data_IF_837416411342
#
_entry.id   IF_837416411342
#
_cell.length_a   1.000
_cell.length_b   1.000
_cell.length_c   1.000
_cell.angle_alpha   90.00
_cell.angle_beta   90.00
_cell.angle_gamma   90.00
#
_symmetry.space_group_name_H-M   'P 1'
#
loop_
_entity.id
_entity.type
_entity.pdbx_description
1 polymer ?
#
# COMPACT_ATOMS: atom_id res chain seq x y z
N UNK A 1 10.90 -21.26 -8.66
CA UNK A 1 10.34 -19.68 -8.44
C UNK A 1 9.68 -19.78 -7.02
N UNK A 2 9.29 -18.51 -6.18
CA UNK A 2 9.11 -18.32 -4.94
C UNK A 2 7.45 -17.87 -5.61
N UNK A 3 6.34 -18.28 -4.71
CA UNK A 3 5.28 -17.99 -5.06
C UNK A 3 4.28 -17.69 -3.24
N UNK A 4 3.12 -17.30 -3.53
CA UNK A 4 2.37 -17.03 -2.79
C UNK A 4 0.77 -18.47 -3.33
N UNK A 5 0.36 -18.35 -2.09
CA UNK A 5 -1.31 -18.73 -2.72
C UNK A 5 -2.36 -17.92 -2.85
N UNK A 6 -2.93 -17.77 -3.83
CA UNK A 6 -4.52 -17.23 -4.05
C UNK A 6 -5.61 -17.92 -4.31
N UNK A 7 -6.41 -17.77 -3.73
CA UNK A 7 -8.06 -18.01 -3.87
C UNK A 7 -9.01 -17.55 -3.91
N UNK A 8 -10.17 -17.55 -5.08
CA UNK A 8 -11.38 -17.13 -5.86
C UNK A 8 -10.91 -15.26 -5.11
N UNK A 9 -11.15 -15.29 -3.99
CA UNK A 9 -11.70 -13.86 -3.33
C UNK A 9 -10.22 -12.99 -3.13
N UNK A 10 -9.38 -13.41 -3.28
CA UNK A 10 -7.80 -12.28 -3.64
C UNK A 10 -7.74 -11.75 -4.96
N UNK A 11 -8.53 -12.22 -5.92
CA UNK A 11 -8.05 -11.28 -7.41
C UNK A 11 -8.80 -10.01 -7.11
N UNK A 12 -9.83 -9.66 -6.59
CA UNK A 12 -10.44 -8.43 -6.38
C UNK A 12 -9.30 -7.04 -5.90
N UNK A 13 -8.87 -7.31 -4.91
CA UNK A 13 -7.66 -6.68 -3.97
C UNK A 13 -6.55 -6.67 -4.72
N UNK A 14 -6.05 -7.63 -5.61
CA UNK A 14 -4.80 -7.79 -6.04
C UNK A 14 -5.13 -6.22 -6.83
N UNK A 15 -5.99 -6.50 -7.86
CA UNK A 15 -6.39 -5.52 -8.90
C UNK A 15 -6.90 -4.44 -8.91
N UNK A 16 -7.27 -3.71 -7.72
CA UNK A 16 -7.64 -2.95 -6.46
C UNK A 16 -5.91 -1.69 -6.22
N UNK A 17 -5.57 -2.68 -5.87
CA UNK A 17 -4.12 -2.33 -5.89
C UNK A 17 -3.47 -2.09 -7.16
N UNK A 18 -3.29 -2.78 -8.37
CA UNK A 18 -2.53 -2.06 -9.64
C UNK A 18 -3.36 -1.50 -10.09
N UNK A 19 -4.73 -1.01 -9.94
CA UNK A 19 -5.79 0.10 -10.69
C UNK A 19 -5.17 1.39 -9.51
N UNK A 20 -4.86 1.43 -8.35
CA UNK A 20 -4.27 2.34 -7.50
C UNK A 20 -2.80 2.15 -8.58
N UNK A 21 -1.75 2.27 -8.77
CA UNK A 21 -0.85 2.52 -10.11
C UNK A 21 -1.29 3.25 -10.67
N UNK A 22 -2.14 3.16 -11.36
CA UNK A 22 -2.73 3.64 -12.33
C UNK A 22 -3.45 4.73 -11.90
N UNK A 23 -3.90 4.83 -10.83
CA UNK A 23 -4.24 6.19 -10.40
C UNK A 23 -2.78 7.05 -10.40
N UNK A 24 -1.82 6.45 -9.44
CA UNK A 24 -0.85 6.93 -9.45
C UNK A 24 0.34 7.95 -10.68
N UNK A 25 -0.01 6.99 -11.70
CA UNK A 25 0.70 7.84 -12.62
C UNK A 25 -0.26 8.40 -13.12
N UNK A 26 -1.05 8.75 -13.22
CA UNK A 26 -2.05 10.46 -13.70
C UNK A 26 -1.38 11.60 -13.27
N UNK A 27 -0.72 11.97 -11.94
CA UNK A 27 -0.12 12.64 -11.19
C UNK A 27 0.45 13.80 -11.77
N UNK A 28 0.46 14.75 -11.85
CA UNK A 28 1.21 15.40 -13.24
C UNK A 28 2.77 15.84 -12.69
N UNK A 29 3.07 15.69 -11.35
CA UNK A 29 4.66 15.84 -10.84
C UNK A 29 5.32 14.34 -11.26
N UNK A 30 4.50 13.66 -11.57
CA UNK A 30 5.37 12.04 -11.54
C UNK A 30 6.16 12.26 -12.43
N UNK A 31 7.78 12.68 -12.59
CA UNK A 31 8.96 11.82 -13.33
C UNK A 31 8.66 11.13 -13.94
N UNK A 32 9.01 10.51 -15.60
CA UNK A 32 9.29 9.25 -15.86
C UNK A 32 9.95 8.34 -15.07
N UNK A 33 10.52 8.26 -14.59
CA UNK A 33 11.24 7.23 -13.35
C UNK A 33 10.54 6.67 -12.40
N UNK A 34 9.61 7.77 -11.84
CA UNK A 34 8.50 7.08 -11.43
C UNK A 34 7.30 6.81 -11.76
N UNK A 35 7.06 6.78 -12.67
CA UNK A 35 5.84 6.34 -13.45
C UNK A 35 6.76 4.80 -13.96
N UNK A 36 7.95 4.65 -14.41
CA UNK A 36 8.44 3.32 -15.04
C UNK A 36 8.46 2.88 -13.60
N UNK A 37 9.14 2.78 -12.42
CA UNK A 37 9.00 2.37 -11.35
C UNK A 37 7.43 1.63 -11.04
N UNK A 38 6.48 2.74 -10.46
CA UNK A 38 5.11 2.47 -10.52
C UNK A 38 4.44 1.01 -11.82
N UNK A 39 5.37 1.45 -12.36
CA UNK A 39 4.49 0.35 -13.67
C UNK A 39 5.32 -1.17 -13.67
N UNK A 40 6.65 -1.04 -12.92
CA UNK A 40 7.19 -2.35 -13.02
C UNK A 40 6.63 -2.89 -11.50
N UNK A 41 6.48 -2.74 -10.68
CA UNK A 41 5.60 -2.89 -9.36
C UNK A 41 4.32 -3.20 -9.93
N UNK A 42 3.33 -3.04 -10.75
CA UNK A 42 2.46 -3.35 -11.48
C UNK A 42 2.38 -4.67 -11.96
N UNK A 43 3.57 -4.64 -12.82
CA UNK A 43 3.95 -5.87 -13.82
C UNK A 43 4.14 -6.89 -12.39
N UNK A 44 5.04 -7.16 -11.36
CA UNK A 44 5.10 -7.86 -10.50
C UNK A 44 4.13 -8.35 -10.14
N UNK A 45 2.98 -7.39 -9.69
CA UNK A 45 1.33 -7.12 -9.53
C UNK A 45 1.14 -8.27 -10.36
N UNK A 46 0.95 -8.81 -11.35
CA UNK A 46 0.42 -9.21 -12.63
C UNK A 46 0.87 -10.46 -12.77
N UNK A 47 2.29 -10.75 -12.38
CA UNK A 47 2.41 -11.90 -12.65
C UNK A 47 2.48 -12.92 -11.46
N UNK A 48 1.61 -12.74 -10.40
CA UNK A 48 1.10 -13.41 -9.87
C UNK A 48 0.27 -14.35 -9.33
N UNK A 49 0.68 -15.74 -8.95
CA UNK A 49 1.13 -15.91 -7.95
C UNK A 49 2.50 -16.19 -7.99
N UNK A 50 3.05 -16.28 -8.97
CA UNK A 50 4.95 -16.28 -8.95
C UNK A 50 5.08 -15.10 -9.12
N UNK A 51 6.55 -14.85 -8.02
CA UNK A 51 7.39 -14.21 -7.36
C UNK A 51 8.79 -13.94 -8.37
N UNK A 52 9.23 -12.82 -8.33
CA UNK A 52 11.04 -13.42 -8.71
C UNK A 52 11.71 -13.24 -7.23
N UNK A 53 13.16 -14.16 -7.46
CA UNK A 53 13.93 -14.50 -6.36
C UNK A 53 14.87 -13.50 -5.83
N UNK A 54 14.39 -12.52 -6.20
CA UNK A 54 15.33 -10.80 -5.26
C UNK A 54 14.06 -9.98 -6.16
N UNK A 55 12.80 -9.71 -4.72
CA UNK A 55 12.17 -8.59 -5.49
C UNK A 55 11.96 -7.42 -4.12
N UNK A 56 11.84 -6.29 -4.39
CA UNK A 56 11.57 -4.96 -3.93
C UNK A 56 11.09 -4.56 -4.26
N UNK A 57 9.50 -4.08 -4.11
CA UNK A 57 8.44 -3.61 -4.74
C UNK A 57 7.30 -2.73 -4.05
N UNK A 58 7.59 -1.71 -3.97
CA UNK A 58 6.29 -1.02 -3.14
C UNK A 58 5.85 0.34 -3.78
N UNK A 59 4.92 0.69 -4.06
CA UNK A 59 4.40 1.77 -3.24
C UNK A 59 3.07 1.82 -2.54
N UNK A 60 2.62 3.64 -2.53
CA UNK A 60 1.76 3.71 -1.54
C UNK A 60 1.71 5.37 -1.30
N UNK A 61 0.89 6.29 -0.83
CA UNK A 61 0.31 7.19 -1.03
C UNK A 61 -0.23 7.40 0.70
N UNK A 62 -0.16 8.86 1.31
CA UNK A 62 -0.56 9.06 2.32
C UNK A 62 -0.88 10.36 2.25
N UNK A 63 -2.21 10.97 3.02
CA UNK A 63 -2.46 12.38 3.34
C UNK A 63 -2.34 11.99 4.40
N UNK A 64 -1.45 13.72 5.22
CA UNK A 64 -0.57 13.70 6.27
C UNK A 64 -1.73 15.27 6.25
N UNK A 65 -2.38 15.32 7.75
CA UNK A 65 -3.01 16.63 8.40
C UNK A 65 -2.04 16.87 9.55
N UNK A 66 -1.77 18.41 9.34
CA UNK A 66 -1.83 19.23 10.95
C UNK A 66 -0.18 18.95 10.78
N UNK A 67 0.41 19.02 11.85
CA UNK A 67 1.68 19.08 12.84
C UNK A 67 1.90 17.87 13.96
N UNK A 68 3.28 17.89 13.97
CA UNK A 68 3.93 16.80 15.15
C UNK A 68 2.94 16.48 15.61
N UNK A 69 2.29 17.73 17.18
CA UNK A 69 1.70 18.09 18.08
C UNK A 69 0.10 18.15 17.74
N UNK A 70 -0.55 17.79 16.63
CA UNK A 70 -2.01 17.64 16.14
C UNK A 70 -2.15 17.39 15.31
N UNK A 71 -1.73 15.87 14.49
CA UNK A 71 -1.83 15.51 13.34
C UNK A 71 -2.64 14.37 13.15
N UNK A 72 -2.46 13.96 11.68
CA UNK A 72 -2.89 12.45 11.56
C UNK A 72 -1.98 12.03 10.13
N UNK A 73 -1.57 10.74 10.07
CA UNK A 73 -1.54 10.60 8.60
C UNK A 73 -2.39 9.17 8.01
N UNK A 74 -3.22 9.10 7.07
CA UNK A 74 -3.90 8.12 6.66
C UNK A 74 -2.99 7.74 5.48
N UNK A 75 -2.56 6.16 5.34
CA UNK A 75 -2.01 5.91 4.14
C UNK A 75 -2.35 4.67 3.48
N UNK A 76 -1.84 4.43 2.56
CA UNK A 76 -2.41 3.06 1.83
C UNK A 76 -1.19 2.61 0.96
N UNK A 77 -0.96 1.35 0.86
CA UNK A 77 0.52 0.93 0.56
C UNK A 77 0.26 -0.47 -0.19
N UNK A 78 0.97 -1.08 -0.75
CA UNK A 78 1.13 -2.49 -0.96
C UNK A 78 3.08 -2.57 -1.26
N UNK A 79 3.30 -3.72 -0.92
CA UNK A 79 4.80 -4.15 -0.81
C UNK A 79 4.58 -5.70 -1.33
N UNK A 80 5.47 -5.67 -2.28
CA UNK A 80 6.11 -7.28 -3.02
C UNK A 80 7.29 -7.08 -2.33
N UNK A 81 7.96 -8.34 -1.53
CA UNK A 81 9.30 -8.40 -1.09
C UNK A 81 9.56 -9.65 -1.33
N UNK A 82 10.65 -9.88 -1.82
CA UNK A 82 11.23 -11.45 -1.02
C UNK A 82 12.79 -11.60 -1.67
N UNK A 83 13.50 -12.54 -0.68
CA UNK A 83 14.99 -12.19 -0.92
C UNK A 83 14.92 -14.11 -1.08
N UNK A 84 15.53 -14.13 -1.88
CA UNK A 84 16.16 -15.84 -1.84
C UNK A 84 17.02 -16.27 -0.85
N UNK A 85 17.91 -15.19 -0.44
CA UNK A 85 19.08 -15.53 0.42
C UNK A 85 18.86 -15.18 2.11
N UNK A 86 17.67 -14.73 2.33
CA UNK A 86 16.96 -14.24 3.26
C UNK A 86 16.75 -16.37 3.91
N UNK A 87 17.70 -16.16 5.21
CA UNK A 87 17.16 -17.94 5.58
C UNK A 87 15.73 -17.78 6.12
N UNK A 88 15.06 -17.30 6.71
CA UNK A 88 13.57 -16.88 6.85
C UNK A 88 12.86 -16.97 5.92
N UNK A 89 13.46 -16.96 5.28
CA UNK A 89 12.46 -16.60 3.54
C UNK A 89 11.24 -15.54 3.76
N UNK A 90 11.72 -14.73 4.49
CA UNK A 90 10.52 -13.62 5.11
C UNK A 90 10.02 -13.17 3.82
N UNK A 91 8.93 -12.29 3.59
CA UNK A 91 8.00 -11.61 2.48
C UNK A 91 6.99 -12.27 2.06
N UNK A 92 6.71 -11.74 0.78
CA UNK A 92 5.43 -12.51 0.36
C UNK A 92 4.78 -10.69 -0.16
N UNK A 93 3.53 -10.41 -0.37
CA UNK A 93 2.33 -9.36 -0.65
C UNK A 93 2.08 -8.85 0.60
N UNK A 94 2.26 -7.61 0.78
CA UNK A 94 1.63 -7.21 2.11
C UNK A 94 0.64 -6.28 1.25
N UNK A 95 -0.62 -5.79 1.55
CA UNK A 95 -1.53 -4.65 1.12
C UNK A 95 -2.22 -4.30 2.65
N UNK A 96 -1.93 -2.74 2.69
CA UNK A 96 -2.35 -2.20 4.06
C UNK A 96 -2.76 -0.99 3.88
N UNK A 97 -3.37 -0.34 4.90
CA UNK A 97 -3.83 1.13 5.40
C UNK A 97 -3.46 1.38 6.33
N UNK A 98 -2.94 2.56 6.71
CA UNK A 98 -2.42 2.78 8.28
C UNK A 98 -3.32 4.34 8.46
N UNK A 99 -3.42 4.17 9.65
CA UNK A 99 -4.23 5.45 10.31
C UNK A 99 -3.37 5.44 11.22
N UNK A 100 -2.57 7.26 11.56
CA UNK A 100 -1.31 7.09 12.43
C UNK A 100 -1.87 8.33 12.61
N UNK A 101 -2.69 8.68 14.23
CA UNK A 101 -2.21 10.19 15.27
C UNK A 101 -0.90 10.52 15.32
N UNK A 102 -1.31 11.69 15.54
CA UNK A 102 0.44 12.41 15.43
C UNK A 102 0.42 13.53 16.85
N UNK A 103 0.65 13.21 18.28
CA UNK A 103 1.46 12.36 18.62
C UNK A 103 0.49 10.94 18.61
N UNK A 104 1.82 9.89 18.78
CA UNK A 104 0.90 8.58 19.13
C UNK A 104 -0.12 8.92 20.35
N UNK A 105 -1.03 8.22 20.64
CA UNK A 105 -1.54 8.17 21.66
C UNK A 105 -2.05 6.71 21.93
N UNK A 106 -2.43 7.02 23.57
CA UNK A 106 -3.14 5.65 24.38
C UNK A 106 -4.77 5.65 24.78
N UNK A 107 -5.44 6.73 23.60
CA UNK A 107 -6.56 7.13 23.92
C UNK A 107 -7.64 6.09 23.27
N UNK A 108 -8.49 5.29 24.39
CA UNK A 108 -9.19 4.10 23.41
C UNK A 108 -10.35 4.69 22.40
N UNK A 109 -10.24 5.16 22.56
CA UNK A 109 -11.34 6.06 20.94
C UNK A 109 -10.63 6.16 19.95
N UNK A 110 -9.70 7.16 20.06
CA UNK A 110 -8.46 6.78 18.90
C UNK A 110 -8.17 5.53 18.28
N UNK A 111 -7.84 4.92 19.33
CA UNK A 111 -7.22 3.38 19.03
C UNK A 111 -8.13 2.50 18.52
N UNK A 112 -9.72 2.56 18.51
CA UNK A 112 -10.87 2.16 18.62
C UNK A 112 -11.20 2.59 17.06
N UNK A 113 -10.80 3.88 16.64
CA UNK A 113 -10.90 4.27 15.19
C UNK A 113 -9.88 3.63 14.28
N UNK A 114 -8.42 3.80 15.18
CA UNK A 114 -7.50 3.25 14.24
C UNK A 114 -7.66 2.19 13.64
N UNK A 115 -8.25 0.80 15.02
CA UNK A 115 -8.42 -0.10 14.18
C UNK A 115 -9.85 -0.96 13.38
N UNK A 116 -10.55 0.42 13.27
CA UNK A 116 -11.89 0.69 12.32
C UNK A 116 -11.41 0.80 11.03
N UNK A 117 -10.18 1.77 10.55
CA UNK A 117 -9.27 2.49 9.90
C UNK A 117 -9.14 1.48 8.99
N UNK A 118 -7.55 0.97 9.83
CA UNK A 118 -6.76 -0.50 9.30
C UNK A 118 -7.04 -1.59 8.94
N UNK A 119 -6.80 -1.43 7.65
CA UNK A 119 -6.58 -2.63 7.16
C UNK A 119 -5.18 -3.26 6.44
N UNK A 120 -4.86 -4.57 6.88
CA UNK A 120 -3.66 -5.76 6.43
C UNK A 120 -4.06 -6.94 6.12
N UNK A 121 -3.56 -7.59 4.80
CA UNK A 121 -3.46 -8.64 4.46
C UNK A 121 -1.78 -8.60 4.17
N UNK A 122 -1.75 -10.27 3.98
CA UNK A 122 0.03 -10.61 3.94
C UNK A 122 -0.45 -11.92 3.90
N UNK A 123 0.48 -11.89 2.30
CA UNK A 123 0.39 -13.58 1.71
C UNK A 123 1.69 -13.73 1.61
N UNK A 124 2.27 -14.48 2.48
CA UNK A 124 3.27 -15.20 2.68
C UNK A 124 4.43 -16.21 1.51
N UNK A 125 5.34 -16.20 1.76
CA UNK A 125 5.83 -17.34 0.31
C UNK A 125 5.36 -18.31 1.10
N UNK A 126 4.96 -18.71 -0.22
CA UNK A 126 4.32 -20.53 -0.07
C UNK A 126 3.43 -20.68 0.14
N UNK A 127 3.00 -19.86 0.84
CA UNK A 127 1.51 -19.83 1.81
C UNK A 127 0.06 -19.17 0.96
N UNK A 128 -1.13 -18.86 1.83
CA UNK A 128 -2.08 -17.70 1.88
C UNK A 128 -2.29 -17.29 2.54
N UNK A 129 -2.77 -16.03 2.03
CA UNK A 129 -3.60 -15.26 2.90
C UNK A 129 -4.74 -15.28 3.47
N UNK A 130 -4.13 -15.93 4.91
CA UNK A 130 -5.41 -16.73 6.09
C UNK A 130 -6.10 -16.24 6.14
N UNK A 131 -6.51 -15.02 6.28
CA UNK A 131 -7.44 -13.79 6.77
C UNK A 131 -7.72 -12.92 6.25
N UNK A 132 -8.48 -12.95 5.18
CA UNK A 132 -9.24 -11.77 4.56
C UNK A 132 -10.77 -11.41 4.90
N UNK A 133 -11.01 -10.75 6.09
CA UNK A 133 -12.80 -10.59 5.81
C UNK A 133 -13.43 -10.02 4.77
N UNK A 134 -14.26 -10.34 4.25
CA UNK A 134 -14.88 -9.34 3.45
C UNK A 134 -15.01 -8.19 3.38
N UNK A 135 -16.15 -8.07 4.18
CA UNK A 135 -15.92 -6.41 4.83
C UNK A 135 -14.59 -5.59 4.52
N UNK A 136 -13.25 -6.14 5.19
CA UNK A 136 -12.10 -4.92 5.22
C UNK A 136 -11.74 -5.04 3.48
N UNK A 137 -11.60 -6.03 2.88
CA UNK A 137 -10.94 -6.37 1.70
C UNK A 137 -12.30 -5.43 0.75
N UNK A 138 -13.24 -5.64 0.78
CA UNK A 138 -14.01 -4.35 0.03
C UNK A 138 -13.60 -2.73 0.80
N UNK A 139 -13.88 -2.87 2.05
CA UNK A 139 -13.27 -1.37 2.45
C UNK A 139 -11.86 -0.92 1.60
N UNK A 140 -10.49 -1.71 1.67
CA UNK A 140 -9.79 -0.92 1.58
C UNK A 140 -9.96 -1.22 -0.33
N UNK A 141 -10.27 -1.98 -1.22
CA UNK A 141 -11.15 -1.84 -3.07
C UNK A 141 -12.05 -0.52 -3.25
N UNK A 142 -12.37 -0.20 -1.80
CA UNK A 142 -13.28 1.12 -2.15
C UNK A 142 -12.71 2.57 -1.88
N UNK A 143 -11.89 2.38 -0.65
CA UNK A 143 -11.00 3.40 -0.39
C UNK A 143 -10.26 4.10 -1.75
N UNK A 144 -9.21 2.73 -1.99
CA UNK A 144 -8.04 2.93 -3.36
C UNK A 144 -9.08 3.08 -4.73
N UNK A 145 -10.14 2.92 -4.60
CA UNK A 145 -11.02 3.79 -6.33
C UNK A 145 -11.39 4.78 -6.08
N UNK A 146 -11.50 5.51 -4.85
CA UNK A 146 -11.26 6.98 -5.00
C UNK A 146 -10.31 7.50 -4.11
N UNK A 147 -9.23 7.45 -4.28
CA UNK A 147 -8.19 8.11 -3.14
C UNK A 147 -8.13 9.63 -2.64
N UNK A 148 -8.38 10.42 -3.64
CA UNK A 148 -9.16 11.58 -3.14
C UNK A 148 -10.48 11.54 -2.32
N UNK A 149 -10.99 10.63 -1.68
CA UNK A 149 -12.27 11.29 -1.21
C UNK A 149 -11.93 11.63 0.12
N UNK A 150 -11.01 10.90 0.93
CA UNK A 150 -10.17 11.42 1.84
C UNK A 150 -9.65 12.56 2.59
N UNK A 151 -9.64 13.65 1.45
CA UNK A 151 -8.66 14.46 1.57
C UNK A 151 -9.50 15.62 2.29
N UNK A 152 -9.01 16.50 3.16
CA UNK A 152 -9.59 17.78 3.91
C UNK A 152 -8.59 18.98 3.30
N UNK A 153 -9.19 20.13 3.98
CA UNK A 153 -8.22 21.14 3.36
C UNK A 153 -6.98 21.59 3.98
N UNK A 154 -6.18 21.55 3.77
CA UNK A 154 -4.68 21.61 4.08
C UNK A 154 -3.85 20.55 3.98
N UNK A 155 -4.30 19.53 3.82
CA UNK A 155 -3.61 18.47 3.78
C UNK A 155 -2.83 18.25 2.62
N UNK A 156 -1.67 17.74 3.35
CA UNK A 156 -0.70 17.33 2.26
C UNK A 156 -0.54 15.87 1.67
N UNK A 157 -0.57 15.47 0.33
CA UNK A 157 -0.44 14.23 -0.17
C UNK A 157 1.23 13.92 -0.30
N UNK A 158 1.01 12.56 0.30
CA UNK A 158 2.61 12.03 0.34
C UNK A 158 2.74 11.13 -0.91
N UNK A 159 3.01 10.65 -1.60
CA UNK A 159 3.49 9.47 -2.52
C UNK A 159 5.18 8.80 -2.36
N UNK A 160 5.03 7.43 -2.05
CA UNK A 160 5.88 6.71 -1.66
C UNK A 160 6.29 5.21 -2.84
N UNK A 161 7.20 5.50 -3.59
CA UNK A 161 7.07 4.39 -4.31
C UNK A 161 8.92 3.58 -4.40
N UNK A 162 9.25 2.15 -4.76
CA UNK A 162 10.43 1.88 -4.26
C UNK A 162 10.13 0.61 -5.31
N UNK A 163 11.14 0.38 -6.17
CA UNK A 163 11.82 -0.42 -7.05
C UNK A 163 12.95 -1.11 -7.05
N UNK A 164 13.24 -2.21 -6.32
CA UNK A 164 15.06 -2.45 -6.29
C UNK A 164 15.20 -1.74 -6.03
N UNK A 165 16.58 -0.66 -6.52
CA UNK A 165 17.33 0.55 -6.09
C UNK A 165 16.71 1.62 -6.13
N UNK A 166 15.42 1.60 -6.83
CA UNK A 166 15.06 3.12 -7.19
C UNK A 166 14.14 3.39 -6.15
N UNK A 167 14.35 4.57 -5.34
CA UNK A 167 13.14 4.82 -4.49
C UNK A 167 13.07 6.68 -4.82
N UNK A 168 11.59 6.70 -4.51
CA UNK A 168 11.35 8.23 -4.98
C UNK A 168 9.78 8.25 -3.84
N UNK A 169 10.34 9.73 -3.26
CA UNK A 169 8.88 10.34 -2.35
C UNK A 169 8.82 11.59 -2.88
N UNK A 170 7.39 11.68 -2.99
CA UNK A 170 6.94 12.94 -3.15
C UNK A 170 5.56 13.92 -2.27
N UNK A 171 5.96 15.15 -2.31
CA UNK A 171 5.04 15.84 -1.18
C UNK A 171 4.46 17.06 -2.35
N UNK A 172 3.17 16.79 -1.69
CA UNK A 172 1.89 17.57 -2.97
C UNK A 172 1.62 18.53 -1.74
N UNK A 173 1.37 19.87 -1.39
CA UNK A 173 0.27 20.46 -1.12
C UNK A 173 -1.19 20.13 -1.73
N UNK A 174 -1.98 20.02 -0.55
CA UNK A 174 -3.21 19.79 -1.46
C UNK A 174 -4.04 21.43 -0.76
N UNK A 175 -4.85 21.88 -2.12
CA UNK A 175 -5.42 23.40 -1.74
C UNK A 175 -6.72 23.35 -1.10
#
# INVERSE_FOLDING_TARGET
>A
MPHILLDKTHPPIIQAAIDLGEWLITLENLSEQDKTAIKAVQEALKKLPEIEEDILAMYGFSFERGDADNGLVRGWDISLEYNANDPEQQGGLEIFSSYIPLPDTTDPAVLAEKKQREVYFHWPIGDICSFIKAEQAQQWIDEVSQPLQFIEAGDRLRIEVVHQRFYAEHEYPLI
#
